data_IF_099677286555
#
_entry.id   IF_099677286555
#
_cell.length_a   1.000
_cell.length_b   1.000
_cell.length_c   1.000
_cell.angle_alpha   90.00
_cell.angle_beta   90.00
_cell.angle_gamma   90.00
#
_symmetry.space_group_name_H-M   'P 1'
#
loop_
_entity.id
_entity.type
_entity.pdbx_description
1 polymer ?
#
# COMPACT_ATOMS: atom_id res chain seq x y z
N UNK A 1 -15.39 -34.91 48.59
CA UNK A 1 -14.20 -33.79 48.94
C UNK A 1 -13.63 -33.32 48.22
N UNK A 2 -13.82 -32.15 47.28
CA UNK A 2 -12.44 -31.81 46.26
C UNK A 2 -11.53 -31.16 46.92
N UNK A 3 -10.27 -31.65 46.42
CA UNK A 3 -8.71 -30.94 46.42
C UNK A 3 -9.00 -30.25 45.37
N UNK A 4 -8.69 -28.53 45.31
CA UNK A 4 -8.09 -28.10 44.49
C UNK A 4 -6.38 -27.95 44.50
N UNK A 5 -5.73 -27.27 43.28
CA UNK A 5 -4.42 -26.89 42.79
C UNK A 5 -4.67 -25.60 42.66
N UNK A 6 -3.22 -25.32 43.76
CA UNK A 6 -3.01 -23.87 43.60
C UNK A 6 -2.06 -23.62 42.72
N UNK A 7 -2.45 -22.51 41.37
CA UNK A 7 -1.70 -22.94 40.29
C UNK A 7 -0.72 -21.41 40.37
N UNK A 8 0.50 -21.30 41.24
CA UNK A 8 1.38 -20.15 40.96
C UNK A 8 2.16 -20.27 40.09
N UNK A 9 1.41 -18.85 39.60
CA UNK A 9 2.03 -18.03 38.50
C UNK A 9 3.46 -17.57 38.47
N UNK A 10 4.39 -17.92 37.80
CA UNK A 10 5.76 -16.99 37.84
C UNK A 10 5.68 -15.98 36.89
N UNK A 11 5.42 -14.99 37.10
CA UNK A 11 5.67 -13.95 36.41
C UNK A 11 7.06 -13.59 36.10
N UNK A 12 7.72 -13.66 35.26
CA UNK A 12 8.81 -13.71 34.56
C UNK A 12 8.72 -12.29 34.57
N UNK A 13 10.54 -11.52 35.39
CA UNK A 13 10.40 -10.27 35.33
C UNK A 13 10.90 -9.44 33.82
N UNK A 14 10.36 -8.74 33.57
CA UNK A 14 10.42 -7.85 32.36
C UNK A 14 11.82 -7.40 32.28
N UNK A 15 12.67 -8.22 30.79
CA UNK A 15 13.91 -7.26 30.48
C UNK A 15 13.73 -6.06 29.83
N UNK A 16 14.64 -5.15 30.62
CA UNK A 16 15.00 -3.54 30.11
C UNK A 16 15.38 -3.92 28.62
N UNK A 17 14.59 -3.14 27.86
CA UNK A 17 15.13 -2.73 26.52
C UNK A 17 16.32 -1.96 25.86
N UNK A 18 16.99 -2.24 24.84
CA UNK A 18 18.45 -1.58 24.79
C UNK A 18 18.19 -0.11 24.31
N UNK A 19 19.41 0.80 24.89
CA UNK A 19 19.33 1.99 24.61
C UNK A 19 19.57 2.22 23.13
N UNK A 20 18.46 3.91 22.81
CA UNK A 20 19.11 4.52 21.51
C UNK A 20 20.29 3.99 20.53
N UNK A 21 20.20 4.31 19.34
CA UNK A 21 21.15 4.01 18.33
C UNK A 21 21.62 5.75 18.73
N UNK A 22 22.61 5.92 19.18
CA UNK A 22 23.82 7.15 18.92
C UNK A 22 23.67 7.98 17.56
N UNK A 23 23.60 9.12 17.31
CA UNK A 23 23.21 9.70 16.05
C UNK A 23 25.01 9.81 15.39
N UNK A 24 25.80 9.64 14.57
CA UNK A 24 26.89 10.43 14.20
C UNK A 24 27.00 11.83 14.17
N UNK A 25 27.77 12.40 15.58
CA UNK A 25 28.78 13.65 15.38
C UNK A 25 29.17 13.87 14.08
N UNK A 26 29.05 15.03 13.55
CA UNK A 26 29.27 15.38 12.40
C UNK A 26 30.44 16.68 13.22
N UNK A 27 31.96 16.08 12.90
CA UNK A 27 32.75 16.90 13.11
C UNK A 27 33.32 18.18 11.64
N UNK A 28 33.07 19.16 11.81
CA UNK A 28 33.50 20.77 10.70
C UNK A 28 34.50 20.05 10.14
N UNK A 29 34.66 20.44 8.38
CA UNK A 29 35.97 20.70 7.79
C UNK A 29 35.56 22.20 6.97
N UNK A 30 36.18 22.96 6.80
CA UNK A 30 35.89 24.53 6.84
C UNK A 30 36.43 24.37 4.84
N UNK A 31 35.61 24.88 4.06
CA UNK A 31 35.97 25.03 2.77
C UNK A 31 35.23 25.59 1.87
N UNK A 32 35.64 27.13 1.59
CA UNK A 32 34.76 28.43 1.09
C UNK A 32 34.84 27.63 -0.27
N UNK A 33 33.67 28.11 -1.12
CA UNK A 33 33.12 28.83 -2.46
C UNK A 33 31.80 28.37 -3.27
N UNK A 34 31.90 30.06 -3.70
CA UNK A 34 30.94 30.61 -4.72
C UNK A 34 29.25 30.16 -4.47
N UNK A 35 28.50 32.10 -4.07
CA UNK A 35 27.78 32.57 -4.53
C UNK A 35 26.64 32.45 -5.50
N UNK A 36 25.75 31.50 -5.62
CA UNK A 36 24.40 31.80 -6.29
C UNK A 36 22.98 31.67 -5.64
N UNK A 37 22.40 33.22 -5.95
CA UNK A 37 21.22 33.69 -5.50
C UNK A 37 20.15 33.16 -5.66
N UNK A 38 19.59 32.11 -5.04
CA UNK A 38 17.93 31.89 -5.50
C UNK A 38 17.11 32.74 -4.34
N UNK A 39 16.12 33.44 -4.44
CA UNK A 39 15.38 33.99 -3.89
C UNK A 39 14.36 32.94 -3.13
N UNK A 40 14.32 32.49 -1.64
CA UNK A 40 13.09 31.70 -1.12
C UNK A 40 12.39 32.55 -0.61
N UNK A 41 11.16 33.01 -1.06
CA UNK A 41 10.41 33.56 0.04
C UNK A 41 10.11 32.79 1.27
N UNK A 42 10.17 33.52 1.66
CA UNK A 42 10.13 32.39 3.45
C UNK A 42 8.52 32.79 3.70
N UNK A 43 7.63 32.05 4.44
CA UNK A 43 6.55 32.12 5.38
C UNK A 43 6.00 31.35 6.28
N UNK A 44 6.37 32.55 7.44
CA UNK A 44 5.79 31.95 8.80
C UNK A 44 5.86 30.21 9.52
N UNK A 45 7.05 30.48 10.27
CA UNK A 45 7.34 29.26 11.43
C UNK A 45 5.87 28.92 11.81
N UNK A 46 5.79 27.79 12.74
CA UNK A 46 4.71 27.55 13.60
C UNK A 46 4.29 26.02 13.92
N UNK A 47 5.09 24.99 13.78
CA UNK A 47 5.11 23.84 14.50
C UNK A 47 6.28 23.21 15.08
N UNK A 48 6.49 23.22 16.33
CA UNK A 48 7.67 22.16 16.83
C UNK A 48 7.93 20.54 16.18
N UNK A 49 8.80 20.50 15.45
CA UNK A 49 8.96 18.85 15.33
C UNK A 49 8.87 18.53 16.58
N UNK A 50 8.36 17.58 16.99
CA UNK A 50 8.29 16.43 18.04
C UNK A 50 9.35 15.20 17.39
N UNK A 51 10.36 15.27 18.14
CA UNK A 51 11.07 13.65 18.28
C UNK A 51 10.54 12.60 18.85
N UNK A 52 8.91 12.56 18.88
CA UNK A 52 8.31 11.78 20.31
C UNK A 52 7.56 10.42 19.50
N UNK A 53 7.79 10.25 18.07
CA UNK A 53 6.92 9.14 17.38
C UNK A 53 7.22 7.68 18.46
N UNK A 54 8.20 7.62 18.14
CA UNK A 54 8.89 6.40 19.15
C UNK A 54 8.92 5.98 20.50
N UNK A 55 8.84 7.32 21.29
CA UNK A 55 8.10 7.62 22.34
C UNK A 55 6.65 7.20 22.63
N UNK A 56 5.87 7.80 21.42
CA UNK A 56 4.28 7.60 22.14
C UNK A 56 3.95 6.41 20.98
N UNK A 57 4.55 5.53 20.47
CA UNK A 57 4.42 4.40 19.48
C UNK A 57 4.10 3.33 20.89
N UNK A 58 5.67 3.50 21.62
CA UNK A 58 5.41 2.42 22.97
C UNK A 58 4.84 3.12 23.87
N UNK A 59 4.56 4.12 24.55
CA UNK A 59 3.59 4.99 25.15
C UNK A 59 2.13 4.46 25.39
N UNK A 60 1.57 4.66 23.66
CA UNK A 60 -0.03 3.76 23.33
C UNK A 60 0.40 2.12 23.47
N UNK A 61 1.37 1.56 23.08
CA UNK A 61 1.37 0.04 23.85
C UNK A 61 1.41 -0.02 24.71
N UNK A 62 2.24 0.05 25.60
CA UNK A 62 2.24 0.45 27.00
C UNK A 62 1.25 0.49 28.26
N UNK A 63 0.79 1.79 27.67
CA UNK A 63 -0.52 2.03 28.84
C UNK A 63 -1.78 1.59 28.56
N UNK A 64 -1.78 0.64 27.43
CA UNK A 64 -2.73 -0.37 27.72
C UNK A 64 -2.49 -1.85 27.56
N UNK A 65 -1.33 -2.30 28.34
CA UNK A 65 -0.90 -3.18 27.86
C UNK A 65 -1.20 -4.02 26.94
N UNK A 66 -0.02 -3.81 26.00
CA UNK A 66 -0.42 -4.43 24.48
C UNK A 66 0.65 -4.65 23.90
N UNK A 67 1.07 -5.80 23.20
CA UNK A 67 1.60 -6.53 22.55
C UNK A 67 1.75 -6.28 21.29
N UNK A 68 2.43 -6.21 19.71
CA UNK A 68 2.39 -6.30 18.71
C UNK A 68 2.38 -7.80 18.35
N UNK A 69 0.62 -8.02 17.62
CA UNK A 69 0.49 -9.65 16.99
C UNK A 69 1.03 -9.65 15.39
N UNK A 70 1.75 -10.67 16.07
CA UNK A 70 2.56 -11.18 14.46
C UNK A 70 1.80 -11.70 13.43
N UNK A 71 0.20 -11.87 13.93
CA UNK A 71 -0.24 -12.94 13.12
C UNK A 71 -1.08 -11.71 11.86
N UNK A 72 -1.32 -10.56 12.40
CA UNK A 72 -1.67 -9.44 12.07
C UNK A 72 -1.01 -9.06 11.19
N UNK A 73 0.24 -9.33 11.11
CA UNK A 73 1.49 -8.40 10.59
C UNK A 73 1.95 -7.19 11.02
N UNK A 74 1.67 -7.18 12.30
CA UNK A 74 1.76 -5.54 13.04
C UNK A 74 3.33 -4.89 13.11
N UNK A 75 3.64 -4.08 12.34
CA UNK A 75 5.12 -2.94 11.96
C UNK A 75 4.34 -1.60 12.18
N UNK A 76 4.89 -0.79 13.52
CA UNK A 76 4.71 0.14 13.59
C UNK A 76 5.62 1.50 12.87
N UNK A 77 5.68 2.38 12.09
CA UNK A 77 6.61 3.47 12.05
C UNK A 77 7.08 3.92 13.13
N UNK A 78 8.21 3.99 13.45
CA UNK A 78 9.46 4.90 14.02
C UNK A 78 9.29 6.12 14.00
N UNK A 79 9.29 6.40 12.64
CA UNK A 79 10.16 7.60 12.02
C UNK A 79 9.04 8.45 11.32
N UNK A 80 8.16 9.67 12.16
CA UNK A 80 7.65 10.51 11.07
C UNK A 80 8.19 11.06 9.78
N UNK A 81 9.50 10.90 9.54
CA UNK A 81 9.70 11.79 8.22
C UNK A 81 9.36 10.88 7.23
N UNK A 82 9.44 9.49 6.99
CA UNK A 82 8.70 8.60 6.24
C UNK A 82 7.21 9.06 6.17
N UNK A 83 6.66 9.34 7.20
CA UNK A 83 4.98 9.60 7.22
C UNK A 83 5.11 10.54 6.45
N UNK A 84 5.76 11.52 6.34
CA UNK A 84 5.51 13.16 6.10
C UNK A 84 5.98 12.36 3.94
N UNK A 85 7.11 12.07 4.26
CA UNK A 85 7.08 11.72 2.74
C UNK A 85 5.98 10.76 1.99
N UNK A 86 5.11 9.77 2.57
CA UNK A 86 4.05 9.28 2.19
C UNK A 86 3.02 10.19 1.90
N UNK A 87 2.84 11.23 2.99
CA UNK A 87 1.46 12.04 2.80
C UNK A 87 2.41 13.25 1.44
N UNK A 88 3.23 13.61 1.83
CA UNK A 88 3.42 14.29 0.09
C UNK A 88 3.97 13.71 -1.34
N UNK A 89 4.09 12.27 -0.74
CA UNK A 89 4.09 11.47 -2.16
C UNK A 89 3.16 11.27 -2.67
N UNK A 90 1.95 11.20 -2.24
CA UNK A 90 0.43 11.31 -2.08
C UNK A 90 -0.22 12.67 -2.62
N UNK A 91 0.59 13.66 -2.73
CA UNK A 91 0.55 15.24 -2.81
C UNK A 91 -0.94 15.43 -1.77
N UNK A 92 -0.90 14.89 -0.67
CA UNK A 92 -2.21 15.08 0.10
C UNK A 92 -2.25 16.98 0.05
N UNK A 93 -3.27 17.50 -0.09
CA UNK A 93 -3.51 18.57 0.54
C UNK A 93 -4.87 18.62 1.67
N UNK A 94 -5.11 20.18 1.61
CA UNK A 94 -6.20 20.28 2.85
C UNK A 94 -7.81 20.54 2.11
N UNK A 95 -8.65 19.54 2.87
CA UNK A 95 -9.99 18.89 2.27
C UNK A 95 -9.72 17.74 1.53
N UNK A 96 -8.42 17.08 1.77
CA UNK A 96 -8.60 16.02 0.57
C UNK A 96 -8.98 14.85 1.44
N UNK A 97 -9.57 14.03 0.96
CA UNK A 97 -10.31 12.28 1.92
C UNK A 97 -9.56 11.37 1.51
N UNK A 98 -8.78 10.61 2.35
CA UNK A 98 -7.82 9.85 2.73
C UNK A 98 -8.82 8.40 3.13
N UNK A 99 -8.18 7.52 2.33
CA UNK A 99 -8.21 6.00 3.10
C UNK A 99 -6.87 5.91 3.53
N UNK A 100 -7.15 5.50 5.20
CA UNK A 100 -5.92 4.42 5.39
C UNK A 100 -6.47 3.34 6.07
N UNK A 101 -5.62 2.33 5.48
CA UNK A 101 -5.71 0.53 5.79
C UNK A 101 -4.71 0.07 7.35
N UNK A 102 -5.15 -0.08 8.29
CA UNK A 102 -4.04 -0.59 8.88
C UNK A 102 -3.96 0.91 9.86
N UNK A 103 -4.06 1.81 10.16
CA UNK A 103 -3.58 2.89 10.84
C UNK A 103 -3.02 2.63 12.23
N UNK A 104 -3.13 1.90 12.99
CA UNK A 104 -2.57 1.12 14.44
C UNK A 104 -2.50 2.10 15.35
N UNK A 105 -1.12 2.67 15.38
CA UNK A 105 -1.07 3.69 16.74
C UNK A 105 -1.80 5.13 16.35
N UNK A 106 -1.54 5.50 15.32
CA UNK A 106 -2.23 6.30 14.17
C UNK A 106 -1.19 7.05 13.68
N UNK A 107 -0.04 6.65 13.81
CA UNK A 107 0.88 7.67 13.77
C UNK A 107 0.80 8.08 12.36
N UNK A 108 0.73 7.81 11.47
CA UNK A 108 0.51 8.23 9.77
C UNK A 108 -1.09 8.94 9.35
N UNK A 109 -1.95 8.58 10.37
CA UNK A 109 -3.10 9.28 11.01
C UNK A 109 -2.79 10.92 10.83
N UNK A 110 -1.93 10.86 12.25
CA UNK A 110 -1.36 12.20 12.89
C UNK A 110 -0.86 12.96 11.54
N UNK A 111 0.28 12.73 10.96
CA UNK A 111 0.28 13.29 9.61
C UNK A 111 -0.51 13.43 8.31
N UNK A 112 -1.52 13.32 8.27
CA UNK A 112 -2.77 13.18 7.23
C UNK A 112 -3.39 14.32 8.13
N UNK A 113 -4.14 13.87 8.90
CA UNK A 113 -4.60 15.21 9.61
C UNK A 113 -3.71 16.74 9.67
N UNK A 114 -2.51 16.34 10.29
CA UNK A 114 -1.58 17.33 9.85
C UNK A 114 -1.92 18.26 8.80
N UNK A 115 -1.96 17.83 7.83
CA UNK A 115 -1.96 18.25 6.02
C UNK A 115 -3.09 18.60 5.80
N UNK A 116 -4.38 18.68 7.12
CA UNK A 116 -5.78 19.35 6.63
C UNK A 116 -6.38 17.87 6.09
N UNK A 117 -6.07 16.55 6.12
CA UNK A 117 -6.84 15.28 5.19
C UNK A 117 -8.22 15.39 6.06
N UNK A 118 -8.99 14.66 5.63
CA UNK A 118 -10.39 14.26 6.36
C UNK A 118 -9.84 12.64 5.80
N UNK A 119 -10.14 11.72 7.31
CA UNK A 119 -9.46 10.33 6.96
C UNK A 119 -10.26 9.57 7.42
N UNK A 120 -10.78 8.35 6.14
CA UNK A 120 -11.58 6.90 6.81
C UNK A 120 -10.19 6.37 6.71
N UNK A 121 -10.29 5.80 8.29
CA UNK A 121 -9.41 4.62 8.67
C UNK A 121 -10.41 3.26 8.83
N UNK A 122 -9.43 2.01 8.21
CA UNK A 122 -9.94 0.57 8.48
C UNK A 122 -9.05 0.12 9.31
N UNK A 123 -9.82 -0.78 10.45
CA UNK A 123 -8.31 -1.43 11.14
C UNK A 123 -9.36 -2.65 11.96
N UNK A 124 -8.41 -3.75 11.58
CA UNK A 124 -8.85 -5.23 11.87
C UNK A 124 -8.29 -5.60 13.25
N UNK A 125 -7.89 -4.71 13.73
CA UNK A 125 -7.71 -5.07 15.35
C UNK A 125 -8.50 -3.78 16.09
N UNK A 126 -8.99 -4.88 16.96
CA UNK A 126 -10.66 -3.92 17.45
C UNK A 126 -9.78 -3.01 19.10
N UNK A 127 -8.30 -3.61 19.81
CA UNK A 127 -7.20 -2.52 20.52
C UNK A 127 -6.86 -1.09 19.50
N UNK A 128 -6.42 -1.43 18.95
CA UNK A 128 -5.86 -0.22 17.63
C UNK A 128 -7.14 0.14 17.16
N UNK A 129 -7.74 0.02 16.59
CA UNK A 129 -9.29 0.76 16.56
C UNK A 129 -8.98 1.84 17.62
N UNK A 130 -10.03 1.38 18.89
CA UNK A 130 -9.93 2.06 19.72
C UNK A 130 -8.91 2.78 20.13
N UNK A 131 -7.43 2.44 20.08
CA UNK A 131 -6.52 3.72 20.65
C UNK A 131 -6.33 4.60 19.28
N UNK A 132 -6.71 4.53 18.08
CA UNK A 132 -6.74 5.38 17.41
C UNK A 132 -8.21 6.42 17.26
N UNK A 133 -9.06 5.51 17.37
CA UNK A 133 -9.97 6.84 17.85
C UNK A 133 -10.13 7.60 19.50
N UNK A 134 -9.48 6.59 20.06
CA UNK A 134 -9.54 7.55 21.42
C UNK A 134 -8.52 8.50 21.33
N UNK A 135 -7.39 8.37 20.59
CA UNK A 135 -6.24 9.24 20.21
C UNK A 135 -6.60 10.77 19.92
N UNK A 136 -7.65 10.56 18.56
CA UNK A 136 -7.70 11.69 17.73
C UNK A 136 -9.53 11.93 18.11
N UNK A 137 -10.16 11.57 19.48
CA UNK A 137 -11.53 11.71 19.63
C UNK A 137 -11.73 14.13 19.49
N UNK A 138 -10.91 13.99 19.84
CA UNK A 138 -11.24 15.95 19.62
C UNK A 138 -11.29 16.37 18.16
N UNK A 139 -10.79 15.92 17.14
CA UNK A 139 -11.46 16.02 15.82
C UNK A 139 -12.32 15.17 14.96
N UNK A 140 -13.19 16.05 14.19
CA UNK A 140 -14.31 15.36 13.69
C UNK A 140 -13.45 14.77 12.24
N UNK A 141 -11.88 14.61 11.94
CA UNK A 141 -11.71 14.49 10.48
C UNK A 141 -10.74 13.02 10.51
N UNK A 142 -11.29 12.59 11.49
CA UNK A 142 -11.37 10.79 11.59
C UNK A 142 -12.63 10.37 11.49
N UNK A 143 -12.32 8.89 10.83
CA UNK A 143 -13.95 8.25 11.22
C UNK A 143 -12.64 6.74 10.97
N UNK A 144 -13.26 6.11 12.03
CA UNK A 144 -12.70 4.59 12.42
C UNK A 144 -13.70 3.35 12.26
N UNK A 145 -13.49 2.75 11.07
CA UNK A 145 -14.17 1.24 10.78
C UNK A 145 -13.48 0.42 11.22
N UNK A 146 -13.99 -0.56 12.49
CA UNK A 146 -13.23 -1.35 12.97
C UNK A 146 -13.42 -2.72 11.93
N UNK A 147 -13.08 -3.28 11.09
CA UNK A 147 -13.66 -3.95 10.11
C UNK A 147 -12.23 -4.48 9.29
N UNK A 148 -12.49 -5.92 9.17
CA UNK A 148 -11.50 -6.48 7.83
C UNK A 148 -11.42 -6.16 6.55
N UNK A 149 -10.29 -4.80 6.09
CA UNK A 149 -10.18 -4.57 4.76
C UNK A 149 -10.25 -5.72 3.80
N UNK A 150 -9.72 -6.83 4.07
CA UNK A 150 -10.06 -7.99 2.78
C UNK A 150 -11.50 -8.48 2.82
N UNK A 151 -12.39 -8.11 3.66
CA UNK A 151 -13.55 -8.67 3.39
C UNK A 151 -14.70 -7.45 3.70
N UNK A 152 -14.29 -6.21 3.79
CA UNK A 152 -15.00 -5.10 3.77
C UNK A 152 -15.33 -4.77 2.13
N UNK A 153 -16.81 -4.22 2.17
CA UNK A 153 -16.94 -3.63 1.11
C UNK A 153 -16.27 -1.93 0.81
N UNK A 154 -15.63 -1.85 0.58
CA UNK A 154 -14.90 -0.69 0.58
C UNK A 154 -15.44 0.35 -0.22
N UNK A 155 -15.38 0.16 -1.42
CA UNK A 155 -16.48 1.21 -2.21
C UNK A 155 -17.73 1.66 -1.81
N UNK A 156 -18.59 1.03 -0.85
CA UNK A 156 -19.78 1.52 -0.31
C UNK A 156 -19.42 2.60 1.28
N UNK A 157 -18.52 2.15 1.52
CA UNK A 157 -18.00 2.90 2.75
C UNK A 157 -17.36 3.78 2.48
N UNK A 158 -16.17 4.17 1.69
CA UNK A 158 -16.12 5.55 0.81
C UNK A 158 -16.94 6.25 0.28
N UNK A 159 -17.66 5.74 -0.48
CA UNK A 159 -19.21 6.04 -1.16
C UNK A 159 -19.53 6.94 0.10
N UNK A 160 -20.48 6.42 0.40
CA UNK A 160 -21.32 6.99 2.03
C UNK A 160 -20.43 7.91 2.73
N UNK A 161 -19.25 7.73 2.77
CA UNK A 161 -17.81 8.73 3.58
C UNK A 161 -17.80 10.08 2.89
N UNK A 162 -17.56 9.97 1.44
CA UNK A 162 -17.74 11.20 0.76
C UNK A 162 -19.39 11.65 0.71
N UNK A 163 -19.92 11.49 0.71
CA UNK A 163 -21.72 11.57 0.59
C UNK A 163 -21.62 12.75 1.88
N UNK A 164 -21.53 12.19 2.86
CA UNK A 164 -21.55 12.84 4.21
C UNK A 164 -20.64 13.97 4.71
N UNK A 165 -19.48 14.02 3.93
CA UNK A 165 -18.89 15.51 4.09
C UNK A 165 -19.45 16.87 3.51
N UNK A 166 -20.04 17.66 3.86
CA UNK A 166 -20.72 18.89 3.67
C UNK A 166 -19.54 19.67 3.53
N UNK A 167 -19.60 19.97 2.43
CA UNK A 167 -18.43 20.85 1.39
C UNK A 167 -19.34 21.46 0.37
N UNK A 168 -18.97 22.86 0.12
CA UNK A 168 -18.73 23.25 -1.51
C UNK A 168 -17.62 22.24 -2.54
N UNK A 169 -16.59 22.25 -1.87
CA UNK A 169 -15.17 21.92 -2.39
C UNK A 169 -15.45 20.82 -2.33
N UNK A 170 -16.57 19.36 -2.74
CA UNK A 170 -16.00 18.36 -2.44
C UNK A 170 -15.27 17.47 -3.84
N UNK A 171 -13.61 16.77 -2.89
CA UNK A 171 -13.05 16.22 -4.09
C UNK A 171 -13.85 15.31 -4.84
N UNK A 172 -13.63 15.45 -5.74
CA UNK A 172 -14.25 13.96 -6.98
C UNK A 172 -13.70 13.05 -6.79
N UNK A 173 -11.79 12.28 -6.33
CA UNK A 173 -11.83 11.80 -5.82
C UNK A 173 -11.13 11.59 -4.37
N UNK A 174 -11.02 10.35 -3.63
CA UNK A 174 -10.54 10.08 -2.79
C UNK A 174 -8.67 9.45 -2.62
N UNK A 175 -7.94 9.56 -2.08
CA UNK A 175 -6.47 9.19 -1.97
C UNK A 175 -6.45 7.53 -1.35
N UNK A 176 -5.55 7.15 -1.30
CA UNK A 176 -5.37 5.58 -0.33
C UNK A 176 -3.70 5.98 0.02
N UNK A 177 -3.61 6.14 1.25
CA UNK A 177 -2.35 6.98 1.53
C UNK A 177 -2.08 5.33 3.30
N UNK A 178 -1.24 4.33 2.57
CA UNK A 178 -1.34 3.45 4.10
C UNK A 178 -0.07 3.10 3.86
N UNK A 179 0.59 2.02 5.65
CA UNK A 179 1.43 1.59 5.94
C UNK A 179 0.83 0.15 5.81
N UNK A 180 0.54 -0.12 4.98
CA UNK A 180 -0.18 -1.78 5.16
C UNK A 180 0.37 -2.92 6.28
N UNK A 181 -0.54 -3.68 6.56
CA UNK A 181 -0.01 -4.87 7.16
C UNK A 181 0.43 -5.94 6.18
N UNK A 182 1.50 -6.03 5.98
CA UNK A 182 3.00 -7.25 5.09
C UNK A 182 2.00 -8.32 4.75
N UNK A 183 1.14 -8.83 5.34
CA UNK A 183 -0.01 -10.15 4.62
C UNK A 183 -1.03 -9.78 4.11
N UNK A 184 -1.32 -8.66 3.36
CA UNK A 184 -2.34 -8.13 2.93
C UNK A 184 -2.01 -7.52 1.93
N UNK A 185 -0.78 -7.16 1.37
CA UNK A 185 -0.68 -6.30 0.46
C UNK A 185 -1.35 -6.76 -1.12
N UNK A 186 -1.57 -7.81 -1.54
CA UNK A 186 -1.79 -8.24 -2.68
C UNK A 186 -3.42 -7.93 -2.50
N UNK A 187 -4.12 -8.25 -1.59
CA UNK A 187 -5.28 -8.39 -1.70
C UNK A 187 -5.99 -6.69 -1.56
N UNK A 188 -5.04 -6.00 -1.23
CA UNK A 188 -5.48 -4.91 -1.14
C UNK A 188 -5.22 -4.32 -2.09
N UNK A 189 -4.21 -4.43 -3.15
CA UNK A 189 -3.95 -3.96 -4.72
C UNK A 189 -5.18 -4.17 -5.01
N UNK A 190 -5.63 -5.99 -5.40
CA UNK A 190 -6.64 -6.38 -6.16
C UNK A 190 -8.06 -5.28 -6.22
N UNK A 191 -8.28 -5.37 -4.60
CA UNK A 191 -9.51 -5.04 -4.46
C UNK A 191 -9.58 -3.18 -4.63
N UNK A 192 -8.17 -2.36 -4.42
CA UNK A 192 -8.21 -1.01 -4.62
C UNK A 192 -8.38 -0.46 -6.12
N UNK A 193 -7.11 -1.19 -6.54
CA UNK A 193 -6.85 -0.29 -7.95
C UNK A 193 -8.08 -0.53 -9.24
N UNK A 194 -9.11 -1.43 -9.33
CA UNK A 194 -10.17 -1.43 -10.08
C UNK A 194 -11.21 -0.20 -9.78
N UNK A 195 -11.23 0.32 -8.24
CA UNK A 195 -12.03 1.87 -7.91
C UNK A 195 -11.25 3.02 -8.38
N UNK A 196 -10.90 3.20 -9.74
CA UNK A 196 -10.79 4.49 -10.70
C UNK A 196 -11.71 5.62 -10.26
N UNK A 197 -12.82 5.38 -10.34
CA UNK A 197 -13.88 6.37 -9.99
C UNK A 197 -13.75 7.12 -9.20
N UNK A 198 -13.51 6.05 -7.77
CA UNK A 198 -13.77 6.39 -6.28
C UNK A 198 -11.90 6.92 -5.71
N UNK A 199 -11.27 6.51 -6.45
CA UNK A 199 -9.68 7.04 -6.08
C UNK A 199 -8.94 7.45 -7.45
N UNK A 200 -8.09 8.56 -6.43
CA UNK A 200 -7.31 9.11 -7.89
C UNK A 200 -5.71 8.59 -7.64
N UNK A 201 -5.10 8.34 -6.61
CA UNK A 201 -4.04 7.68 -5.97
C UNK A 201 -3.66 7.16 -4.84
N UNK A 202 -3.21 6.06 -5.48
CA UNK A 202 -2.67 4.80 -3.79
C UNK A 202 -1.33 4.59 -3.56
N UNK A 203 -1.16 5.54 -2.66
CA UNK A 203 0.36 5.30 -2.04
C UNK A 203 0.62 4.17 -0.35
N UNK A 204 1.16 3.38 -1.08
CA UNK A 204 1.33 2.15 -0.45
C UNK A 204 2.77 2.36 -0.10
N UNK A 205 2.85 2.21 1.86
CA UNK A 205 4.20 1.16 2.14
C UNK A 205 4.01 0.04 2.31
N UNK A 206 5.00 -0.77 1.68
CA UNK A 206 4.66 -2.47 1.31
C UNK A 206 5.90 -2.92 1.48
N UNK A 207 6.44 -4.34 1.79
CA UNK A 207 7.88 -5.24 1.82
C UNK A 207 8.65 -4.84 0.47
N UNK A 208 9.75 -4.61 0.12
CA UNK A 208 10.53 -4.39 -0.78
C UNK A 208 10.18 -5.42 -1.76
N UNK A 209 10.26 -6.42 -1.04
CA UNK A 209 10.35 -7.62 -2.30
C UNK A 209 8.73 -7.60 -3.15
N UNK A 210 7.60 -7.35 -2.57
CA UNK A 210 6.53 -7.10 -3.19
C UNK A 210 6.60 -5.96 -3.68
N UNK A 211 7.07 -4.58 -3.42
CA UNK A 211 7.08 -3.32 -4.26
C UNK A 211 7.62 -3.86 -5.25
N UNK A 212 9.21 -4.43 -5.32
CA UNK A 212 9.81 -4.40 -6.29
C UNK A 212 8.80 -5.58 -7.68
N UNK A 213 7.81 -6.35 -6.73
CA UNK A 213 7.21 -7.68 -7.44
C UNK A 213 6.65 -6.81 -8.60
N UNK A 214 5.53 -5.88 -7.83
CA UNK A 214 4.65 -5.22 -8.35
C UNK A 214 4.43 -4.21 -9.57
N UNK A 215 5.71 -3.65 -9.04
CA UNK A 215 5.54 -2.32 -9.76
C UNK A 215 7.00 -1.98 -10.63
N UNK A 216 8.36 -3.19 -10.70
CA UNK A 216 9.80 -2.80 -11.15
C UNK A 216 10.03 -4.07 -11.86
N UNK A 217 9.19 -5.43 -11.55
CA UNK A 217 9.89 -6.50 -12.19
C UNK A 217 9.23 -6.80 -13.83
N UNK A 218 10.13 -6.89 -14.45
CA UNK A 218 10.95 -7.02 -16.12
C UNK A 218 10.03 -8.33 -16.32
N UNK A 219 9.85 -8.00 -17.72
CA UNK A 219 9.40 -9.34 -18.59
C UNK A 219 10.35 -10.38 -18.89
N UNK A 220 10.22 -11.26 -18.90
CA UNK A 220 11.12 -12.58 -18.77
C UNK A 220 11.65 -13.02 -17.09
N UNK A 221 11.28 -12.28 -16.38
CA UNK A 221 11.80 -12.42 -15.05
C UNK A 221 11.16 -13.51 -14.77
N UNK A 222 11.08 -14.46 -13.67
CA UNK A 222 10.20 -15.27 -12.51
C UNK A 222 9.41 -14.66 -11.46
N UNK A 223 9.50 -13.45 -11.77
CA UNK A 223 8.80 -12.19 -10.77
C UNK A 223 7.68 -11.60 -11.48
N UNK A 224 7.49 -11.55 -12.56
CA UNK A 224 6.86 -11.18 -13.35
C UNK A 224 5.77 -12.36 -13.89
N UNK A 225 4.15 -11.87 -13.56
CA UNK A 225 3.21 -12.40 -12.87
C UNK A 225 2.06 -11.95 -13.41
N UNK A 226 0.72 -12.60 -13.33
CA UNK A 226 -0.58 -11.79 -13.18
C UNK A 226 -0.98 -10.92 -12.75
N UNK A 227 -0.22 -10.55 -11.38
CA UNK A 227 -0.38 -9.18 -10.86
C UNK A 227 0.18 -8.15 -11.35
N UNK A 228 1.20 -8.60 -12.43
CA UNK A 228 1.85 -7.09 -13.00
C UNK A 228 0.89 -6.65 -14.07
N UNK A 229 0.39 -7.50 -15.04
CA UNK A 229 -0.89 -6.96 -15.99
C UNK A 229 -2.21 -6.36 -15.11
N UNK A 230 -2.47 -6.68 -13.67
CA UNK A 230 -3.63 -6.52 -13.29
C UNK A 230 -3.30 -5.09 -12.81
N UNK A 231 -1.92 -4.83 -12.42
CA UNK A 231 -1.57 -3.41 -11.80
C UNK A 231 -1.65 -2.46 -13.17
N UNK A 232 -0.82 -2.70 -14.45
CA UNK A 232 -0.60 -1.90 -15.12
C UNK A 232 -1.98 -2.00 -16.33
N UNK A 233 -2.55 -2.70 -16.26
CA UNK A 233 -3.80 -2.47 -16.54
C UNK A 233 -5.06 -1.57 -15.84
N UNK A 234 -5.14 -1.45 -14.68
CA UNK A 234 -6.06 -0.21 -13.97
C UNK A 234 -5.03 1.41 -13.42
N UNK A 235 -3.51 0.86 -13.59
CA UNK A 235 -2.89 2.07 -13.08
C UNK A 235 -1.39 2.44 -13.68
N UNK A 236 -1.21 3.55 -13.24
CA UNK A 236 0.41 3.61 -13.73
C UNK A 236 1.38 3.38 -12.29
N UNK A 237 1.81 2.12 -12.63
CA UNK A 237 2.68 2.01 -11.15
C UNK A 237 4.02 2.32 -11.05
N UNK A 238 4.24 3.21 -9.66
CA UNK A 238 5.59 4.08 -9.25
C UNK A 238 6.60 3.69 -8.51
N UNK A 239 7.78 3.41 -8.43
CA UNK A 239 8.16 2.92 -6.95
C UNK A 239 8.88 4.10 -6.89
N UNK A 240 9.07 4.51 -5.48
CA UNK A 240 9.34 5.86 -5.00
C UNK A 240 11.09 6.05 -4.43
N UNK A 241 10.69 5.51 -3.18
CA UNK A 241 12.02 5.00 -2.65
C UNK A 241 11.93 3.99 -1.24
N UNK A 242 13.07 3.56 -1.00
CA UNK A 242 13.42 2.12 -0.21
C UNK A 242 13.23 3.12 1.27
N UNK A 243 12.70 2.06 2.33
CA UNK A 243 12.24 2.30 3.76
C UNK A 243 13.35 1.25 4.36
N UNK A 244 14.46 2.01 5.13
CA UNK A 244 15.03 0.92 6.03
C UNK A 244 13.97 -0.11 7.45
N UNK A 245 14.06 -1.21 7.74
CA UNK A 245 13.39 -1.96 8.11
C UNK A 245 13.52 -1.24 9.78
N UNK A 246 14.91 -1.16 10.18
CA UNK A 246 15.04 -0.04 11.24
C UNK A 246 14.11 1.19 12.21
N UNK A 247 12.92 1.49 10.57
CA UNK A 247 12.56 2.77 11.05
C UNK A 247 10.68 1.82 11.49
N UNK A 248 10.86 0.59 12.26
CA UNK A 248 9.75 -0.03 12.51
C UNK A 248 9.61 -0.70 14.07
N UNK A 249 8.67 -0.81 14.33
CA UNK A 249 8.48 -1.76 15.63
C UNK A 249 7.46 -2.97 15.82
N UNK A 250 7.82 -4.15 16.03
CA UNK A 250 8.76 -4.66 15.59
C UNK A 250 9.87 -4.22 14.30
N UNK A 251 10.76 -4.65 14.67
CA UNK A 251 11.11 -4.61 13.29
C UNK A 251 11.26 -5.98 12.31
N UNK A 252 10.70 -5.81 10.76
CA UNK A 252 10.70 -6.89 10.20
C UNK A 252 11.49 -7.61 9.50
N UNK A 253 11.66 -8.62 9.08
CA UNK A 253 13.13 -9.22 8.36
C UNK A 253 13.49 -9.12 7.12
N UNK A 254 13.12 -8.33 6.20
CA UNK A 254 13.13 -6.86 5.20
C UNK A 254 12.72 -5.73 5.43
N UNK A 255 13.16 -4.76 3.84
CA UNK A 255 13.26 -3.44 4.20
C UNK A 255 11.61 -3.03 3.61
N UNK A 256 11.12 -1.90 3.71
CA UNK A 256 10.13 -2.09 3.12
C UNK A 256 10.67 -0.71 1.56
N UNK A 257 8.99 -0.55 0.92
CA UNK A 257 9.62 0.61 -0.21
C UNK A 257 8.07 0.94 -0.40
N UNK A 258 8.50 2.34 -0.61
CA UNK A 258 6.75 3.37 -0.93
C UNK A 258 6.66 3.04 -2.22
N UNK A 259 5.31 2.54 -2.70
CA UNK A 259 5.14 2.62 -4.04
C UNK A 259 3.55 3.53 -4.15
N UNK A 260 3.61 4.29 -5.32
CA UNK A 260 2.40 5.03 -5.71
C UNK A 260 1.91 4.32 -7.27
N UNK A 261 0.61 4.21 -7.24
CA UNK A 261 -0.12 3.95 -8.08
C UNK A 261 -1.13 5.28 -8.38
N UNK A 262 -1.10 5.41 -9.43
CA UNK A 262 -2.10 6.54 -10.60
C UNK A 262 -3.11 5.83 -11.27
N UNK A 263 -4.26 5.75 -10.59
CA UNK A 263 -5.63 4.99 -11.48
C UNK A 263 -5.91 6.03 -12.09
N UNK A 264 -5.88 4.62 -13.34
CA UNK A 264 -6.64 4.68 -14.98
C UNK A 264 -8.47 5.17 -14.52
N UNK A 265 -9.17 5.86 -15.20
CA UNK A 265 -10.70 6.30 -15.47
C UNK A 265 -11.21 4.83 -16.11
N UNK A 266 -12.16 4.29 -16.35
CA UNK A 266 -12.38 3.55 -17.23
C UNK A 266 -12.20 3.75 -18.48
N UNK A 267 -12.68 4.90 -18.55
CA UNK A 267 -12.36 5.63 -20.17
C UNK A 267 -11.00 5.21 -21.02
N UNK A 268 -9.71 5.19 -19.46
CA UNK A 268 -8.83 4.93 -20.50
C UNK A 268 -8.23 3.63 -20.03
N UNK A 269 -9.19 2.38 -20.08
CA UNK A 269 -8.59 1.29 -19.35
C UNK A 269 -7.99 0.68 -20.87
N UNK A 270 -7.49 -0.26 -20.70
CA UNK A 270 -7.29 -1.18 -22.56
C UNK A 270 -8.61 -1.75 -22.99
N UNK A 271 -8.52 -1.77 -24.49
CA UNK A 271 -9.75 -1.48 -25.12
C UNK A 271 -9.53 -3.66 -25.41
N UNK A 272 -10.46 -4.04 -24.42
CA UNK A 272 -11.14 -5.30 -24.14
C UNK A 272 -12.79 -5.82 -23.85
N UNK A 273 -12.81 -6.89 -24.65
CA UNK A 273 -14.36 -6.86 -25.23
C UNK A 273 -14.88 -7.35 -23.34
N UNK A 274 -14.08 -7.78 -22.59
CA UNK A 274 -14.32 -8.11 -21.22
C UNK A 274 -13.56 -8.18 -20.50
N UNK A 275 -13.26 -7.44 -19.27
CA UNK A 275 -12.56 -7.58 -18.50
C UNK A 275 -12.12 -8.52 -17.93
N UNK A 276 -13.39 -9.24 -17.37
CA UNK A 276 -13.70 -10.45 -16.38
C UNK A 276 -12.85 -11.81 -17.46
N UNK A 277 -13.02 -11.79 -18.57
CA UNK A 277 -12.61 -12.54 -19.84
C UNK A 277 -11.11 -12.42 -20.01
N UNK A 278 -11.15 -11.41 -20.23
CA UNK A 278 -9.36 -10.81 -19.68
C UNK A 278 -8.75 -11.18 -18.79
N UNK A 279 -9.05 -11.31 -17.54
CA UNK A 279 -8.45 -11.60 -16.28
C UNK A 279 -8.43 -12.90 -16.43
N UNK A 280 -9.41 -13.99 -17.17
CA UNK A 280 -9.52 -14.81 -16.71
C UNK A 280 -8.52 -15.73 -17.57
N UNK A 281 -8.28 -15.22 -19.07
CA UNK A 281 -7.49 -15.73 -19.79
C UNK A 281 -5.83 -15.11 -19.49
N UNK A 282 -5.69 -14.42 -18.93
CA UNK A 282 -4.41 -13.74 -18.12
C UNK A 282 -4.11 -14.88 -17.25
N UNK A 283 -4.96 -14.84 -16.29
CA UNK A 283 -4.47 -16.00 -15.32
C UNK A 283 -4.45 -17.37 -15.95
N UNK A 284 -4.77 -17.84 -16.49
CA UNK A 284 -5.01 -19.30 -17.27
C UNK A 284 -3.54 -19.20 -18.16
N UNK A 285 -3.49 -18.24 -18.45
CA UNK A 285 -1.74 -18.07 -19.19
C UNK A 285 -0.86 -18.56 -18.13
N UNK A 286 -0.36 -17.90 -17.15
CA UNK A 286 -0.06 -18.35 -16.45
C UNK A 286 0.27 -19.18 -15.33
N UNK A 287 -1.04 -19.90 -15.64
CA UNK A 287 -0.87 -21.84 -15.11
C UNK A 287 0.07 -22.69 -15.16
N UNK A 288 1.24 -22.61 -15.23
CA UNK A 288 2.71 -23.43 -15.65
C UNK A 288 3.73 -22.47 -15.51
N UNK A 289 4.41 -22.42 -14.49
CA UNK A 289 5.99 -22.15 -15.02
C UNK A 289 6.67 -21.68 -15.89
N UNK A 290 6.61 -22.86 -16.86
CA UNK A 290 7.30 -22.97 -18.25
C UNK A 290 6.61 -23.47 -19.39
N UNK A 291 5.19 -23.19 -19.10
CA UNK A 291 4.57 -24.24 -20.36
C UNK A 291 4.26 -23.17 -21.55
N UNK A 292 3.91 -22.80 -22.79
CA UNK A 292 4.38 -21.90 -23.95
C UNK A 292 2.70 -21.52 -24.18
N UNK A 293 1.78 -20.21 -24.39
CA UNK A 293 0.85 -19.89 -24.68
C UNK A 293 0.03 -20.97 -24.97
N UNK A 294 0.56 -21.46 -26.43
CA UNK A 294 -0.27 -22.67 -26.94
C UNK A 294 -0.29 -23.61 -26.11
N UNK A 295 0.08 -23.77 -25.15
CA UNK A 295 -0.25 -25.11 -23.87
C UNK A 295 -1.23 -24.41 -22.83
N UNK A 296 -1.12 -23.40 -22.23
CA UNK A 296 -1.81 -22.82 -21.14
C UNK A 296 -3.41 -22.31 -21.76
N UNK A 297 -3.57 -22.21 -22.56
CA UNK A 297 -4.63 -21.64 -23.42
C UNK A 297 -5.73 -22.45 -24.15
N UNK A 298 -5.49 -23.74 -24.18
CA UNK A 298 -5.92 -24.57 -24.83
C UNK A 298 -7.51 -24.79 -24.54
N UNK A 299 -7.88 -24.57 -23.52
CA UNK A 299 -9.30 -24.49 -22.60
C UNK A 299 -10.04 -23.09 -23.28
N UNK A 300 -9.61 -22.24 -24.10
CA UNK A 300 -10.00 -21.16 -24.50
C UNK A 300 -10.55 -21.36 -26.42
N UNK A 301 -9.11 -21.91 -27.21
CA UNK A 301 -9.09 -21.71 -28.23
C UNK A 301 -8.16 -23.52 -29.09
N UNK A 302 -7.95 -23.41 -29.77
CA UNK A 302 -7.15 -24.64 -30.36
C UNK A 302 -5.97 -24.53 -30.32
N UNK A 303 -4.97 -25.00 -30.63
CA UNK A 303 -3.16 -24.81 -29.98
C UNK A 303 -2.81 -24.16 -31.69
N UNK A 304 -3.72 -24.19 -32.86
CA UNK A 304 -3.61 -23.92 -34.13
C UNK A 304 -3.85 -22.09 -34.36
N UNK A 305 -4.84 -21.73 -33.65
CA UNK A 305 -5.51 -20.56 -33.70
C UNK A 305 -4.83 -20.05 -32.60
N UNK A 306 -3.96 -20.37 -31.59
CA UNK A 306 -3.41 -20.09 -30.47
C UNK A 306 -2.06 -19.12 -31.83
N UNK A 307 -1.66 -20.64 -31.69
CA UNK A 307 -0.49 -19.75 -32.72
C UNK A 307 -0.36 -18.71 -33.94
N UNK A 308 -1.91 -18.95 -34.58
CA UNK A 308 -2.18 -18.09 -35.65
C UNK A 308 -2.42 -16.65 -35.06
N UNK A 309 -3.09 -16.73 -33.79
CA UNK A 309 -2.78 -15.24 -32.93
C UNK A 309 -1.78 -14.59 -32.48
N UNK A 310 -0.70 -15.16 -32.06
CA UNK A 310 0.85 -15.22 -31.89
C UNK A 310 1.39 -14.41 -33.10
N UNK A 311 1.20 -14.60 -34.34
CA UNK A 311 1.83 -14.48 -35.30
C UNK A 311 1.09 -13.18 -35.46
N UNK A 312 0.29 -13.15 -35.97
CA UNK A 312 -0.45 -11.78 -36.23
C UNK A 312 -0.49 -11.21 -35.10
N UNK A 313 0.27 -10.76 -33.79
CA UNK A 313 0.69 -9.73 -32.78
C UNK A 313 2.12 -9.84 -33.09
N UNK A 314 2.69 -10.43 -33.85
CA UNK A 314 3.98 -10.25 -33.95
C UNK A 314 5.22 -11.18 -32.95
N UNK A 315 4.35 -12.22 -32.52
CA UNK A 315 5.10 -12.88 -31.21
C UNK A 315 5.18 -14.74 -32.00
N UNK A 316 6.43 -14.92 -31.58
CA UNK A 316 6.68 -16.08 -31.74
C UNK A 316 5.42 -17.51 -31.20
N UNK A 317 5.68 -18.24 -32.02
CA UNK A 317 4.18 -19.31 -31.42
C UNK A 317 5.15 -20.46 -30.18
N UNK A 318 6.02 -19.93 -30.11
CA UNK A 318 6.80 -20.74 -28.69
C UNK A 318 6.78 -19.39 -27.50
N UNK A 319 6.18 -18.41 -27.59
CA UNK A 319 6.26 -17.71 -26.62
C UNK A 319 5.62 -17.75 -25.02
N UNK A 320 6.09 -17.26 -23.80
CA UNK A 320 5.74 -17.93 -22.86
C UNK A 320 4.80 -16.34 -21.94
N UNK A 321 3.67 -16.94 -21.08
CA UNK A 321 2.95 -15.62 -20.57
C UNK A 321 3.96 -14.36 -19.83
N UNK A 322 5.21 -14.47 -19.10
CA UNK A 322 6.26 -14.03 -19.01
C UNK A 322 6.64 -12.95 -20.01
N UNK A 323 7.10 -13.05 -20.95
CA UNK A 323 7.41 -12.81 -22.47
C UNK A 323 6.47 -11.57 -23.35
N UNK A 324 5.33 -11.47 -22.34
CA UNK A 324 4.04 -10.59 -23.06
C UNK A 324 4.11 -9.38 -22.39
N UNK A 325 4.23 -8.21 -23.03
CA UNK A 325 3.82 -6.92 -22.66
C UNK A 325 1.81 -7.00 -22.38
N UNK A 326 1.42 -6.00 -21.57
CA UNK A 326 -0.18 -5.73 -20.94
C UNK A 326 -0.43 -5.95 -22.75
N UNK A 327 -0.29 -4.71 -23.66
CA UNK A 327 -0.66 -4.71 -25.02
C UNK A 327 -0.68 -5.62 -25.72
N UNK A 328 0.42 -6.87 -25.44
CA UNK A 328 0.24 -8.21 -25.88
C UNK A 328 -0.86 -9.03 -25.73
N UNK A 329 -1.25 -9.12 -24.31
CA UNK A 329 -1.86 -9.69 -23.87
C UNK A 329 -3.55 -9.60 -24.51
N UNK A 330 -3.68 -7.84 -24.74
CA UNK A 330 -4.60 -7.39 -25.16
C UNK A 330 -5.46 -7.67 -26.41
N UNK A 331 -4.19 -7.20 -27.31
CA UNK A 331 -4.32 -7.84 -28.94
C UNK A 331 -4.65 -9.42 -28.61
N UNK A 332 -4.06 -10.30 -28.14
CA UNK A 332 -4.00 -11.44 -28.17
C UNK A 332 -5.54 -11.81 -27.60
N UNK A 333 -6.29 -11.58 -26.59
CA UNK A 333 -7.50 -11.57 -26.12
C UNK A 333 -8.66 -10.88 -26.76
N UNK A 334 -8.36 -10.04 -27.46
CA UNK A 334 -9.38 -9.43 -28.87
C UNK A 334 -9.36 -10.23 -30.20
N UNK A 335 -7.97 -11.34 -30.65
CA UNK A 335 -8.27 -12.29 -31.24
C UNK A 335 -8.98 -13.21 -31.06
N UNK A 336 -8.81 -13.63 -30.14
CA UNK A 336 -9.51 -15.24 -29.52
C UNK A 336 -10.54 -14.96 -28.79
N UNK A 337 -10.96 -14.04 -28.14
CA UNK A 337 -12.54 -14.08 -27.52
C UNK A 337 -13.40 -13.24 -28.35
N UNK A 338 -13.47 -13.17 -29.16
CA UNK A 338 -15.24 -12.94 -29.61
C UNK A 338 -16.16 -12.84 -28.97
#
# INVERSE_FOLDING_TARGET
>A
MAATPQAVSHLLPLQPFPPYPLSPSSRGRTGARHRREESYIACSKGLRRSPDDYHATLKALNSKGRTPRKSLGQHYMLNDDINEQLVNTAGVKEGDVVLEIGPGTGSLTNVLIGAGATVLAIEKDPNMASIVAERFAETNQLRVLREDFVRCHIHSHISSFLASIESDMKPRCAKVVSNIPFNISTDVVKQILPMGDIFSEVVLLLQEETAVRLVVSALGTSEYRPINIFVNFYSVPEYKFNVPRTNFFPQPNVDAAVVMFRLKKAADYPPVSSTQSFFSMVNSAFNGKRKMLRKSLQHLCTAVEIEKALEEVGLPTTSRPGELTLDDFVKLHNLMVK
#
